data_IF_783099784779
#
_entry.id   IF_783099784779
#
_cell.length_a   1.000
_cell.length_b   1.000
_cell.length_c   1.000
_cell.angle_alpha   90.00
_cell.angle_beta   90.00
_cell.angle_gamma   90.00
#
_symmetry.space_group_name_H-M   'P 1'
#
loop_
_entity.id
_entity.type
_entity.pdbx_description
1 polymer ?
#
# COMPACT_ATOMS: atom_id res chain seq x y z
N UNK A 1 46.74 5.20 13.36
CA UNK A 1 44.98 5.95 12.69
C UNK A 1 44.63 5.31 11.48
N UNK A 2 45.63 4.27 10.87
CA UNK A 2 45.19 3.19 9.60
C UNK A 2 44.06 1.90 10.09
N UNK A 3 44.22 2.00 12.09
CA UNK A 3 43.24 0.33 12.17
C UNK A 3 41.59 1.43 12.37
N UNK A 4 41.45 2.76 12.75
CA UNK A 4 40.37 3.32 12.82
C UNK A 4 39.76 3.22 11.48
N UNK A 5 40.13 3.40 10.42
CA UNK A 5 39.42 3.76 9.09
C UNK A 5 38.94 2.38 8.56
N UNK A 6 39.58 1.11 9.21
CA UNK A 6 39.68 -0.19 8.54
C UNK A 6 38.28 -0.28 9.36
N UNK A 7 37.67 -0.15 10.79
CA UNK A 7 36.78 -0.75 11.81
C UNK A 7 35.21 0.29 11.61
N UNK A 8 35.37 1.27 10.86
CA UNK A 8 34.42 1.79 10.22
C UNK A 8 33.68 1.28 9.43
N UNK A 9 31.96 1.25 10.07
CA UNK A 9 31.06 0.47 8.92
C UNK A 9 30.74 1.62 8.01
N UNK A 10 30.59 0.64 6.97
CA UNK A 10 30.35 0.86 5.71
C UNK A 10 29.32 1.88 5.77
N UNK A 11 29.49 2.90 4.63
CA UNK A 11 28.24 4.04 4.42
C UNK A 11 27.03 3.36 4.10
N UNK A 12 25.54 3.32 4.49
CA UNK A 12 24.51 2.99 3.78
C UNK A 12 24.06 4.42 2.78
N UNK A 13 23.67 3.77 2.06
CA UNK A 13 23.13 5.47 1.28
C UNK A 13 21.92 5.17 0.44
N UNK A 14 20.78 5.63 0.81
CA UNK A 14 19.35 5.99 -0.50
C UNK A 14 20.08 6.36 -1.31
N UNK A 15 19.62 5.20 -2.46
CA UNK A 15 20.36 5.85 -4.08
C UNK A 15 18.48 6.68 -4.43
N UNK A 16 17.59 6.06 -4.03
CA UNK A 16 16.34 6.39 -4.70
C UNK A 16 14.87 6.18 -3.94
N UNK A 17 13.96 6.49 -4.26
CA UNK A 17 12.70 5.98 -3.77
C UNK A 17 11.72 6.09 -4.94
N UNK A 18 10.62 5.48 -4.63
CA UNK A 18 9.23 5.17 -5.32
C UNK A 18 8.07 5.13 -5.16
N UNK A 19 6.67 5.41 -5.26
CA UNK A 19 5.67 4.94 -4.49
C UNK A 19 4.61 5.06 -5.89
N UNK A 20 3.80 3.68 -5.56
CA UNK A 20 2.82 3.49 -6.42
C UNK A 20 1.76 4.74 -6.33
N UNK A 21 1.07 5.20 -7.44
CA UNK A 21 -0.14 6.19 -7.40
C UNK A 21 -0.96 5.01 -8.01
N UNK A 22 -2.58 4.77 -7.22
CA UNK A 22 -2.92 3.77 -8.17
C UNK A 22 -4.15 5.17 -9.21
N UNK A 23 -4.54 4.05 -9.85
CA UNK A 23 -5.66 4.85 -11.08
C UNK A 23 -6.88 5.84 -10.22
N UNK A 24 -7.16 6.50 -10.57
CA UNK A 24 -7.66 7.87 -10.09
C UNK A 24 -9.46 7.42 -10.35
N UNK A 25 -10.07 6.24 -10.93
CA UNK A 25 -10.88 5.44 -10.77
C UNK A 25 -10.96 4.98 -9.20
N UNK A 26 -10.12 4.37 -8.56
CA UNK A 26 -10.21 3.89 -7.15
C UNK A 26 -10.12 4.93 -5.88
N UNK A 27 -9.97 6.43 -6.20
CA UNK A 27 -9.95 7.39 -5.22
C UNK A 27 -11.23 7.01 -4.74
N UNK A 28 -11.17 7.45 -3.23
CA UNK A 28 -12.61 7.23 -2.36
C UNK A 28 -12.91 8.68 -1.71
N UNK A 29 -13.60 9.25 -1.79
CA UNK A 29 -14.25 10.64 -0.76
C UNK A 29 -15.07 10.08 0.24
N UNK A 30 -15.40 10.99 1.12
CA UNK A 30 -15.91 10.73 2.37
C UNK A 30 -17.54 10.04 2.02
N UNK A 31 -17.85 10.91 1.20
CA UNK A 31 -19.70 10.88 0.96
C UNK A 31 -19.71 9.19 0.06
N UNK A 32 -18.36 9.04 -0.65
CA UNK A 32 -18.86 7.39 -1.29
C UNK A 32 -18.62 6.75 0.03
N UNK A 33 -17.26 6.72 0.76
CA UNK A 33 -17.30 5.50 1.60
C UNK A 33 -18.34 5.47 2.77
N UNK A 34 -19.22 6.85 3.15
CA UNK A 34 -20.38 6.33 3.94
C UNK A 34 -21.27 5.84 3.27
N UNK A 35 -21.89 6.11 1.98
CA UNK A 35 -22.30 5.99 1.44
C UNK A 35 -22.41 4.57 0.91
N UNK A 36 -21.29 3.59 0.91
CA UNK A 36 -20.87 2.04 0.87
C UNK A 36 -21.49 1.55 1.92
N UNK A 37 -20.57 2.12 3.32
CA UNK A 37 -21.08 1.75 4.50
C UNK A 37 -22.10 1.16 4.86
N UNK A 38 -23.14 2.05 4.43
CA UNK A 38 -24.46 1.93 4.82
C UNK A 38 -25.34 1.00 4.03
N UNK A 39 -24.82 0.74 2.39
CA UNK A 39 -25.59 -0.04 1.77
C UNK A 39 -25.03 -1.26 1.86
N UNK A 40 -23.86 -1.63 3.03
CA UNK A 40 -23.63 -3.21 2.95
C UNK A 40 -24.51 -3.37 4.29
N UNK A 41 -25.56 -2.59 4.91
CA UNK A 41 -26.33 -3.23 5.75
C UNK A 41 -26.02 -3.68 7.23
N UNK A 42 -24.60 -3.86 7.17
CA UNK A 42 -23.93 -4.67 8.79
C UNK A 42 -23.33 -3.88 9.60
N UNK A 43 -23.67 -2.05 9.24
CA UNK A 43 -23.47 -1.96 10.25
C UNK A 43 -24.51 -0.80 10.90
N UNK A 44 -24.68 -0.70 12.26
CA UNK A 44 -25.76 0.28 12.95
C UNK A 44 -25.43 1.59 13.22
N UNK A 45 -26.15 2.35 13.11
CA UNK A 45 -26.48 3.90 12.94
C UNK A 45 -25.28 4.19 13.87
N UNK A 46 -24.97 4.00 15.23
CA UNK A 46 -24.13 4.32 15.94
C UNK A 46 -22.61 4.12 15.32
N UNK A 47 -22.18 2.80 14.71
CA UNK A 47 -21.05 2.17 14.06
C UNK A 47 -21.14 3.41 12.86
N UNK A 48 -22.11 3.09 12.32
CA UNK A 48 -21.94 4.62 11.00
C UNK A 48 -21.63 6.19 11.66
N UNK A 49 -22.02 6.24 12.39
CA UNK A 49 -21.60 7.82 13.37
C UNK A 49 -20.18 7.72 13.70
N UNK A 50 -19.79 6.66 14.26
CA UNK A 50 -18.56 6.43 14.73
C UNK A 50 -17.61 6.20 13.63
N UNK A 51 -17.52 5.84 12.51
CA UNK A 51 -17.14 5.81 10.83
C UNK A 51 -16.73 7.36 10.98
N UNK A 52 -17.70 7.81 10.58
CA UNK A 52 -17.94 9.04 10.08
C UNK A 52 -16.97 10.03 11.19
N UNK A 53 -16.91 10.19 12.50
CA UNK A 53 -16.25 10.62 13.78
C UNK A 53 -14.76 10.42 12.92
N UNK A 54 -14.36 9.00 12.92
CA UNK A 54 -12.69 8.40 12.09
C UNK A 54 -12.62 9.49 11.14
N UNK A 55 -13.09 9.53 9.93
CA UNK A 55 -13.51 10.27 8.80
C UNK A 55 -12.58 11.44 8.97
N UNK A 56 -13.28 12.04 9.66
CA UNK A 56 -13.05 13.14 10.06
C UNK A 56 -12.11 13.68 11.34
N UNK A 57 -11.56 13.10 11.79
CA UNK A 57 -10.36 13.42 12.54
C UNK A 57 -9.19 12.18 12.03
N UNK A 58 -9.25 11.65 11.23
CA UNK A 58 -7.74 10.23 10.73
C UNK A 58 -7.00 11.20 9.93
N UNK A 59 -6.75 12.26 9.61
CA UNK A 59 -5.98 12.61 8.83
C UNK A 59 -6.10 12.66 7.26
N UNK A 60 -6.82 11.33 6.97
CA UNK A 60 -7.13 11.18 5.50
C UNK A 60 -7.83 12.28 4.83
N UNK A 61 -7.17 12.68 3.21
CA UNK A 61 -8.31 13.16 2.66
C UNK A 61 -9.36 12.70 2.01
N UNK A 62 -10.03 13.89 1.10
CA UNK A 62 -11.14 13.07 0.04
C UNK A 62 -10.16 12.51 -1.49
N UNK A 63 -8.55 12.84 -0.97
CA UNK A 63 -7.63 12.22 -2.44
C UNK A 63 -7.00 10.51 -1.56
N UNK A 64 -8.24 9.77 -1.12
CA UNK A 64 -7.42 8.35 -0.21
C UNK A 64 -7.95 7.44 -1.66
N UNK A 65 -7.20 6.75 -1.71
CA UNK A 65 -7.79 5.47 -2.48
C UNK A 65 -7.52 3.96 -2.08
N UNK A 66 -8.61 3.47 -1.92
CA UNK A 66 -9.12 1.91 -1.61
C UNK A 66 -9.20 0.99 -3.13
N UNK A 67 -8.79 -0.30 -2.36
CA UNK A 67 -8.81 -1.43 -3.26
C UNK A 67 -10.41 -1.63 -3.86
N UNK A 68 -10.52 -2.11 -5.44
CA UNK A 68 -11.80 -2.67 -5.66
C UNK A 68 -12.13 -3.61 -4.71
N UNK A 69 -11.66 -4.44 -4.14
CA UNK A 69 -12.16 -5.53 -3.74
C UNK A 69 -13.27 -4.97 -2.38
N UNK A 70 -12.66 -3.31 -1.65
CA UNK A 70 -13.00 -2.97 -0.77
C UNK A 70 -14.18 -2.24 -1.07
N UNK A 71 -14.37 -1.41 -1.92
CA UNK A 71 -15.33 -0.55 -3.04
C UNK A 71 -16.33 -1.58 -3.54
N UNK A 72 -16.30 -2.66 -4.08
CA UNK A 72 -17.22 -3.59 -4.43
C UNK A 72 -18.68 -3.67 -3.31
N UNK A 73 -19.76 -3.68 -3.74
CA UNK A 73 -20.91 -3.76 -2.47
C UNK A 73 -21.53 -5.57 -3.23
N UNK A 74 -21.75 -6.57 -2.37
CA UNK A 74 -20.65 -6.25 -1.25
C UNK A 74 -19.20 -6.55 -1.31
N UNK A 75 -18.30 -5.96 -0.72
CA UNK A 75 -17.21 -6.05 -0.52
C UNK A 75 -16.82 -7.62 -0.86
N UNK A 76 -15.30 -8.10 -1.45
CA UNK A 76 -14.91 -8.74 -1.93
C UNK A 76 -13.63 -9.01 -1.33
N UNK A 77 -13.12 -9.75 0.11
CA UNK A 77 -12.26 -9.48 0.23
C UNK A 77 -11.68 -11.42 0.20
N UNK A 78 -10.90 -11.39 -0.92
CA UNK A 78 -10.28 -12.38 -1.22
C UNK A 78 -8.86 -12.54 -1.65
N UNK A 79 -8.17 -13.79 -1.23
CA UNK A 79 -6.85 -14.25 -1.42
C UNK A 79 -6.52 -13.59 -2.92
N UNK A 80 -7.53 -14.09 -3.96
CA UNK A 80 -7.05 -13.32 -5.58
C UNK A 80 -7.20 -11.91 -5.87
N UNK A 81 -7.98 -11.32 -4.82
CA UNK A 81 -8.14 -9.36 -5.18
C UNK A 81 -6.75 -9.21 -4.14
N UNK A 82 -6.67 -9.44 -3.06
CA UNK A 82 -5.55 -8.90 -2.36
C UNK A 82 -4.36 -9.31 -3.32
N UNK A 83 -4.46 -10.55 -4.29
CA UNK A 83 -3.04 -10.55 -4.79
C UNK A 83 -3.00 -9.66 -5.87
N UNK A 84 -4.12 -9.51 -6.37
CA UNK A 84 -4.05 -8.18 -7.75
C UNK A 84 -3.47 -6.75 -6.92
N UNK A 85 -4.06 -6.69 -6.20
CA UNK A 85 -3.55 -5.28 -5.30
C UNK A 85 -2.15 -5.44 -5.03
N UNK A 86 -1.90 -6.14 -4.41
CA UNK A 86 -0.60 -6.33 -3.88
C UNK A 86 0.64 -6.54 -5.22
N UNK A 87 0.14 -6.87 -6.53
CA UNK A 87 0.84 -6.70 -7.55
C UNK A 87 1.29 -5.80 -8.29
N UNK A 88 -0.02 -5.05 -8.36
CA UNK A 88 -0.35 -3.58 -8.80
C UNK A 88 0.58 -2.59 -8.34
N UNK A 89 0.35 -2.75 -6.75
CA UNK A 89 1.24 -2.03 -5.94
C UNK A 89 2.71 -1.82 -5.59
N UNK A 90 2.65 -3.13 -5.85
CA UNK A 90 4.67 -3.40 -5.89
C UNK A 90 5.27 -3.53 -7.00
N UNK A 91 4.94 -4.11 -8.16
CA UNK A 91 5.27 -3.92 -9.14
C UNK A 91 5.56 -2.67 -9.92
N UNK A 92 4.24 -1.41 -9.61
CA UNK A 92 4.32 0.02 -9.89
C UNK A 92 5.13 0.48 -9.67
N UNK A 93 5.56 -0.12 -8.00
CA UNK A 93 6.64 0.98 -7.69
C UNK A 93 7.83 0.50 -7.52
N UNK A 94 8.36 -0.34 -7.78
CA UNK A 94 9.39 -1.28 -8.43
C UNK A 94 9.71 -0.64 -10.04
N UNK A 95 9.10 -1.10 -10.77
CA UNK A 95 9.44 -0.29 -12.03
C UNK A 95 9.30 1.03 -12.26
N UNK A 96 8.91 2.24 -11.74
CA UNK A 96 9.20 3.43 -11.62
C UNK A 96 10.10 3.31 -11.06
N UNK A 97 11.11 2.48 -10.01
CA UNK A 97 12.34 2.58 -9.25
C UNK A 97 13.19 2.40 -10.09
N UNK A 98 13.16 1.23 -10.37
CA UNK A 98 14.05 0.87 -11.59
C UNK A 98 14.57 1.59 -13.22
N UNK A 99 13.47 2.08 -13.48
CA UNK A 99 13.42 3.17 -14.54
C UNK A 99 13.84 4.61 -14.22
N UNK A 100 13.75 4.79 -12.96
CA UNK A 100 14.38 5.91 -12.56
C UNK A 100 15.45 5.93 -12.13
N UNK A 101 16.58 4.53 -11.57
CA UNK A 101 18.22 4.06 -11.13
C UNK A 101 18.77 3.56 -12.08
N UNK A 102 17.91 2.92 -12.83
CA UNK A 102 18.85 2.60 -14.11
C UNK A 102 19.68 1.44 -13.72
N UNK A 103 19.46 1.01 -12.66
CA UNK A 103 19.93 -0.54 -11.89
C UNK A 103 19.61 -1.51 -12.49
N UNK A 104 20.14 -2.59 -13.10
CA UNK A 104 20.43 -4.13 -13.95
C UNK A 104 19.41 -4.48 -12.25
N UNK A 105 18.39 -4.98 -12.36
CA UNK A 105 17.74 -5.89 -11.11
C UNK A 105 18.63 -7.40 -10.52
N UNK A 106 19.77 -7.54 -11.53
CA UNK A 106 20.13 -8.75 -11.27
C UNK A 106 21.60 -8.41 -10.23
N UNK A 107 21.67 -6.90 -10.14
CA UNK A 107 22.40 -6.61 -9.50
C UNK A 107 21.93 -5.98 -8.37
N UNK A 108 20.98 -6.32 -7.83
CA UNK A 108 20.04 -6.15 -6.66
C UNK A 108 20.34 -7.99 -5.46
N UNK A 109 21.08 -7.53 -5.05
CA UNK A 109 21.76 -8.90 -3.79
C UNK A 109 20.66 -8.97 -3.08
N UNK A 110 20.06 -8.60 -2.12
CA UNK A 110 19.28 -8.64 -0.90
C UNK A 110 17.76 -7.81 -1.12
N UNK A 111 16.22 -8.70 -1.27
CA UNK A 111 15.43 -8.04 -1.09
C UNK A 111 14.32 -8.16 0.03
N UNK A 112 13.93 -6.96 0.87
CA UNK A 112 13.74 -7.22 1.89
C UNK A 112 11.87 -6.35 1.45
N UNK A 113 11.31 -7.28 2.34
CA UNK A 113 9.46 -6.83 2.41
C UNK A 113 9.18 -7.28 3.11
N UNK A 114 7.87 -6.21 3.64
CA UNK A 114 7.16 -5.97 4.08
C UNK A 114 5.46 -5.88 4.32
N UNK A 115 4.55 -6.52 4.18
CA UNK A 115 3.26 -6.41 3.69
C UNK A 115 2.43 -7.28 5.32
N UNK A 116 1.52 -6.62 5.57
CA UNK A 116 0.05 -6.82 6.43
C UNK A 116 -1.07 -7.55 5.68
N UNK A 117 -1.08 -6.61 4.67
CA UNK A 117 -2.34 -7.12 4.09
C UNK A 117 -2.50 -8.19 3.43
N UNK A 118 -1.23 -8.88 2.70
CA UNK A 118 -1.64 -9.81 1.84
C UNK A 118 -0.56 -10.97 2.38
N UNK A 119 -0.52 -12.14 2.93
CA UNK A 119 0.24 -13.21 3.66
C UNK A 119 -0.01 -14.51 3.12
N UNK A 120 0.49 -14.73 1.41
CA UNK A 120 0.21 -16.01 0.79
C UNK A 120 1.10 -16.78 1.84
N UNK A 121 0.84 -18.28 1.34
CA UNK A 121 1.97 -19.72 1.25
C UNK A 121 1.64 -19.97 0.03
N UNK A 122 3.32 -19.75 -0.61
CA UNK A 122 4.46 -19.22 0.36
C UNK A 122 4.47 -17.52 0.51
N UNK A 123 4.86 -17.26 1.71
CA UNK A 123 5.17 -16.18 1.84
C UNK A 123 5.65 -15.03 0.61
N UNK A 124 5.75 -14.29 0.31
CA UNK A 124 6.25 -13.06 -0.55
C UNK A 124 7.80 -12.65 -0.38
N UNK A 125 8.58 -13.33 0.86
CA UNK A 125 9.77 -13.42 1.13
C UNK A 125 10.72 -15.00 1.43
#
# INVERSE_FOLDING_TARGET
>A
STVFFMSRPRSVYLLDYSCYLPPSNLQVGYQKFMNHSKLIENFSESSLDFQRKILERSGLGEETYLPESVQSIPPRPTMAAAREEAEQVIFGAIDNLLDNTKINPREIGVLVVNCSLFNPTPSLS
#
